data_IF_565699216911
#
_entry.id   IF_565699216911
#
_cell.length_a   1.000
_cell.length_b   1.000
_cell.length_c   1.000
_cell.angle_alpha   90.00
_cell.angle_beta   90.00
_cell.angle_gamma   90.00
#
_symmetry.space_group_name_H-M   'P 1'
#
loop_
_entity.id
_entity.type
_entity.pdbx_description
1 polymer ?
#
# COMPACT_ATOMS: atom_id res chain seq x y z
N UNK A 1 -1.58 -20.17 -8.81
CA UNK A 1 -2.75 -20.42 -8.09
C UNK A 1 -3.03 -19.08 -6.98
N UNK A 2 -4.26 -18.34 -7.59
CA UNK A 2 -4.31 -17.25 -6.20
C UNK A 2 -5.44 -17.89 -4.92
N UNK A 3 -4.91 -17.84 -3.71
CA UNK A 3 -5.82 -18.62 -2.43
C UNK A 3 -6.39 -17.43 -1.60
N UNK A 4 -7.30 -17.09 -1.66
CA UNK A 4 -8.29 -16.05 -0.83
C UNK A 4 -8.31 -16.80 0.63
N UNK A 5 -7.91 -15.97 1.37
CA UNK A 5 -7.80 -16.65 3.21
C UNK A 5 -8.71 -14.93 3.74
N UNK A 6 -9.97 -15.98 4.20
CA UNK A 6 -10.73 -14.93 5.03
C UNK A 6 -10.51 -14.98 6.50
N UNK A 7 -10.51 -14.02 7.66
CA UNK A 7 -10.12 -14.14 9.05
C UNK A 7 -11.33 -13.37 9.43
N UNK A 8 -11.70 -14.08 10.60
CA UNK A 8 -12.50 -13.56 11.35
C UNK A 8 -12.37 -12.27 12.42
N UNK A 9 -12.82 -10.99 12.36
CA UNK A 9 -12.35 -9.83 12.92
C UNK A 9 -13.56 -9.30 13.67
N UNK A 10 -12.84 -8.86 15.02
CA UNK A 10 -14.17 -8.48 16.28
C UNK A 10 -14.72 -7.40 15.62
N UNK A 11 -15.85 -6.81 15.52
CA UNK A 11 -16.61 -5.92 15.59
C UNK A 11 -15.72 -5.01 16.13
N UNK A 12 -16.07 -3.35 15.61
CA UNK A 12 -15.95 -2.33 16.48
C UNK A 12 -14.32 -0.88 17.06
N UNK A 13 -13.29 -1.68 15.57
CA UNK A 13 -12.10 -1.01 15.73
C UNK A 13 -12.58 0.05 14.43
N UNK A 14 -11.94 1.34 15.29
CA UNK A 14 -11.71 2.48 14.37
C UNK A 14 -10.13 2.47 13.49
N UNK A 15 -10.37 2.45 12.26
CA UNK A 15 -8.83 2.19 11.33
C UNK A 15 -8.70 3.89 11.43
N UNK A 16 -7.41 4.93 11.63
CA UNK A 16 -6.73 5.90 12.08
C UNK A 16 -5.47 5.83 10.75
N UNK A 17 -5.62 5.01 10.13
CA UNK A 17 -4.43 4.73 9.50
C UNK A 17 -4.51 3.96 7.93
N UNK A 18 -4.41 4.78 6.88
CA UNK A 18 -3.96 4.18 5.54
C UNK A 18 -2.12 3.79 5.17
N UNK A 19 -1.97 2.48 5.37
CA UNK A 19 -0.22 2.72 4.65
C UNK A 19 -0.40 2.12 3.65
N UNK A 20 0.73 2.70 2.85
CA UNK A 20 1.31 1.83 1.45
C UNK A 20 2.94 1.48 2.10
N UNK A 21 3.16 0.55 1.74
CA UNK A 21 4.23 -0.62 1.82
C UNK A 21 4.79 -1.95 0.60
N UNK A 22 5.68 -1.84 0.90
CA UNK A 22 6.35 -2.39 -0.46
C UNK A 22 5.95 -4.05 -0.27
N UNK A 23 5.60 -4.61 -1.52
CA UNK A 23 5.33 -6.07 -1.37
C UNK A 23 6.38 -7.17 -0.76
N UNK A 24 7.57 -6.62 -0.71
CA UNK A 24 9.62 -7.08 -0.27
C UNK A 24 8.42 -8.21 1.07
N UNK A 25 9.13 -9.32 1.00
CA UNK A 25 8.71 -9.88 2.13
C UNK A 25 9.50 -9.65 3.48
N UNK A 26 10.68 -9.00 3.25
CA UNK A 26 10.79 -8.53 4.75
C UNK A 26 10.49 -7.32 5.28
N UNK A 27 9.61 -6.69 4.92
CA UNK A 27 8.94 -5.37 5.52
C UNK A 27 7.38 -5.81 5.28
N UNK A 28 7.03 -6.27 6.55
CA UNK A 28 5.79 -6.16 6.91
C UNK A 28 5.58 -5.09 7.96
N UNK A 29 4.62 -4.40 7.52
CA UNK A 29 4.18 -2.90 7.99
C UNK A 29 3.48 -3.46 9.20
N UNK A 30 2.32 -4.10 9.39
CA UNK A 30 2.31 -4.80 10.73
C UNK A 30 3.30 -5.36 11.92
N UNK A 31 4.29 -5.72 11.47
CA UNK A 31 5.41 -6.73 12.13
C UNK A 31 5.96 -4.97 12.81
N UNK A 32 6.33 -4.40 11.68
CA UNK A 32 7.52 -3.03 11.81
C UNK A 32 6.98 -1.90 12.73
N UNK A 33 5.76 -1.92 12.27
CA UNK A 33 4.94 -0.70 13.46
C UNK A 33 4.48 -1.25 14.60
N UNK A 34 3.93 -2.46 14.87
CA UNK A 34 3.54 -3.43 15.76
C UNK A 34 1.72 -3.43 15.89
N UNK A 35 1.46 -2.75 14.86
CA UNK A 35 -0.36 -3.20 14.39
C UNK A 35 -0.81 -4.19 14.63
N UNK A 36 -2.24 -4.34 15.38
CA UNK A 36 -2.66 -5.20 15.49
C UNK A 36 -3.60 -5.24 14.43
N UNK A 37 -4.68 -6.32 14.49
CA UNK A 37 -5.60 -6.49 13.10
C UNK A 37 -6.49 -5.19 13.57
N UNK A 38 -7.18 -4.38 12.53
CA UNK A 38 -8.06 -3.31 12.77
C UNK A 38 -7.52 -1.93 13.19
N UNK A 39 -6.15 -2.04 12.88
CA UNK A 39 -5.66 -0.73 13.60
C UNK A 39 -5.00 0.34 12.02
N UNK A 40 -4.73 -0.48 11.16
CA UNK A 40 -4.41 0.26 10.00
C UNK A 40 -4.59 -0.62 8.83
N UNK A 41 -5.39 0.30 7.89
CA UNK A 41 -5.79 -0.08 6.22
C UNK A 41 -4.43 -0.10 5.51
N UNK A 42 -3.95 -1.33 4.85
CA UNK A 42 -2.54 -1.36 4.09
C UNK A 42 -2.63 -2.03 2.83
N UNK A 43 -2.49 -1.13 1.68
CA UNK A 43 -1.85 -1.50 0.45
C UNK A 43 -0.64 -2.01 0.59
N UNK A 44 -0.30 -3.02 -0.62
CA UNK A 44 0.90 -3.50 -0.37
C UNK A 44 0.92 -3.57 -2.36
N UNK A 45 2.38 -3.42 -2.79
CA UNK A 45 2.43 -3.28 -4.37
C UNK A 45 4.16 -3.00 -4.15
N UNK A 46 4.84 -3.46 -5.52
CA UNK A 46 5.95 -3.51 -5.89
C UNK A 46 6.30 -1.66 -5.32
N UNK A 47 7.11 -1.46 -4.86
CA UNK A 47 8.05 -0.53 -4.52
C UNK A 47 6.53 0.92 -3.84
N UNK A 48 6.32 0.58 -3.04
CA UNK A 48 5.04 1.46 -2.36
C UNK A 48 4.33 2.17 -2.95
N UNK A 49 4.59 2.42 -4.33
CA UNK A 49 4.14 3.25 -5.37
C UNK A 49 2.59 3.35 -4.94
N UNK A 50 2.17 4.85 -4.86
CA UNK A 50 1.04 5.39 -5.11
C UNK A 50 1.05 6.30 -6.22
N UNK A 51 0.17 5.62 -7.65
CA UNK A 51 0.10 6.30 -8.86
C UNK A 51 -0.67 7.36 -8.69
N UNK A 52 -0.63 8.58 -9.45
CA UNK A 52 -1.48 9.62 -10.26
C UNK A 52 -2.82 8.82 -10.41
N UNK A 53 -4.02 9.99 -10.25
CA UNK A 53 -5.27 9.17 -10.75
C UNK A 53 -5.58 8.44 -11.79
N UNK A 54 -5.99 7.66 -11.84
CA UNK A 54 -6.83 7.17 -13.37
C UNK A 54 -7.36 6.13 -13.16
N UNK A 55 -8.58 6.49 -13.52
CA UNK A 55 -9.88 5.12 -13.17
C UNK A 55 -9.54 4.13 -14.31
N UNK A 56 -8.92 4.18 -15.44
CA UNK A 56 -8.92 3.00 -16.01
C UNK A 56 -7.68 1.98 -15.76
N UNK A 57 -6.41 2.83 -15.63
CA UNK A 57 -4.94 2.11 -15.64
C UNK A 57 -4.79 1.92 -14.32
N UNK A 58 -5.07 2.70 -13.15
CA UNK A 58 -5.07 2.29 -11.60
C UNK A 58 -6.22 2.56 -10.71
N UNK A 59 -7.07 1.68 -11.04
CA UNK A 59 -8.54 1.72 -10.11
C UNK A 59 -8.24 1.04 -8.69
N UNK A 60 -7.13 0.01 -8.64
CA UNK A 60 -6.77 -1.03 -7.58
C UNK A 60 -6.08 0.44 -6.37
N UNK A 61 -5.48 0.92 -6.37
CA UNK A 61 -5.36 2.12 -5.86
C UNK A 61 -5.75 3.31 -5.66
N UNK A 62 -6.88 3.84 -6.63
CA UNK A 62 -7.93 4.53 -6.24
C UNK A 62 -8.65 4.03 -5.61
N UNK A 63 -9.20 2.54 -5.58
CA UNK A 63 -10.18 2.64 -4.87
C UNK A 63 -10.29 2.22 -3.64
N UNK A 64 -8.87 1.68 -3.15
CA UNK A 64 -8.23 1.41 -2.12
C UNK A 64 -8.13 3.25 -1.30
N UNK A 65 -7.45 4.07 -1.91
CA UNK A 65 -7.85 5.62 -1.26
C UNK A 65 -8.96 6.04 -0.74
N UNK A 66 -9.75 5.71 -1.98
CA UNK A 66 -11.32 6.24 -1.70
C UNK A 66 -12.23 5.62 -1.12
N UNK A 67 -11.88 4.01 -0.71
CA UNK A 67 -12.35 3.42 0.58
C UNK A 67 -12.03 4.16 1.56
N UNK A 68 -10.97 3.62 1.84
CA UNK A 68 -10.02 4.59 3.56
C UNK A 68 -10.25 5.96 3.61
N UNK A 69 -10.45 6.83 2.62
CA UNK A 69 -10.95 8.53 2.91
C UNK A 69 -12.10 8.27 3.06
N UNK A 70 -12.89 7.88 2.39
CA UNK A 70 -14.63 8.38 2.40
C UNK A 70 -15.36 7.38 3.48
N UNK A 71 -14.79 6.36 3.45
CA UNK A 71 -15.93 5.16 4.06
C UNK A 71 -15.43 4.89 5.51
N UNK A 72 -14.41 4.72 5.34
CA UNK A 72 -13.70 4.01 6.68
C UNK A 72 -12.58 5.00 7.63
N UNK A 73 -12.73 6.80 6.72
CA UNK A 73 -12.45 8.11 7.64
C UNK A 73 -11.25 7.81 8.39
N UNK A 74 -10.18 7.16 7.86
CA UNK A 74 -8.81 7.42 8.02
C UNK A 74 -8.10 8.83 8.43
N UNK A 75 -6.98 8.85 9.61
CA UNK A 75 -6.34 10.51 9.56
C UNK A 75 -5.71 10.65 8.77
N UNK A 76 -4.44 9.56 8.59
CA UNK A 76 -3.64 9.56 8.07
C UNK A 76 -2.91 8.66 6.81
N UNK A 77 -2.61 9.04 5.79
CA UNK A 77 -2.15 8.35 4.64
C UNK A 77 -0.78 8.04 5.22
N UNK A 78 0.06 7.38 5.11
CA UNK A 78 1.66 7.05 4.57
C UNK A 78 2.11 6.09 3.73
N UNK A 79 3.07 6.67 3.23
CA UNK A 79 3.47 5.86 1.90
C UNK A 79 5.22 5.38 2.58
N UNK A 80 5.45 4.37 3.07
CA UNK A 80 6.55 3.49 3.71
C UNK A 80 7.35 3.29 2.56
N UNK A 81 8.72 3.54 2.38
CA UNK A 81 9.96 3.38 1.56
C UNK A 81 10.68 2.30 2.75
N UNK A 82 11.59 1.44 1.98
CA UNK A 82 12.31 0.85 2.85
C UNK A 82 13.76 0.90 1.99
N UNK A 83 14.86 0.28 2.46
CA UNK A 83 16.11 0.05 2.27
C UNK A 83 16.24 -1.00 1.20
N UNK A 84 17.17 -0.95 0.37
CA UNK A 84 17.55 -1.99 -0.50
C UNK A 84 16.45 -2.76 -1.32
N UNK A 85 15.52 -2.08 -1.83
CA UNK A 85 13.95 -1.72 -2.39
C UNK A 85 14.32 -2.72 -3.80
N UNK A 86 14.43 -3.92 -4.07
CA UNK A 86 14.24 -4.18 -6.00
C UNK A 86 13.48 -3.46 -6.80
N UNK A 87 12.22 -3.06 -6.33
CA UNK A 87 11.13 -1.99 -7.13
C UNK A 87 12.21 -0.73 -7.24
N UNK A 88 12.64 -0.17 -6.75
CA UNK A 88 13.51 0.88 -6.76
C UNK A 88 14.81 0.38 -8.01
N UNK A 89 15.43 -0.46 -7.04
CA UNK A 89 17.18 -0.63 -7.70
C UNK A 89 16.54 -0.90 -9.60
N UNK A 90 15.14 -1.84 -9.36
CA UNK A 90 15.10 -1.98 -10.92
C UNK A 90 14.51 -0.89 -11.50
N UNK A 91 13.83 0.60 -11.42
CA UNK A 91 13.56 1.49 -12.01
C UNK A 91 14.94 2.64 -11.94
N UNK A 92 15.92 2.40 -11.35
CA UNK A 92 17.32 3.06 -11.15
C UNK A 92 18.04 2.14 -12.00
N UNK A 93 17.73 1.14 -12.83
CA UNK A 93 18.87 0.70 -14.22
C UNK A 93 17.92 0.91 -14.90
N UNK A 94 17.10 1.64 -15.48
CA UNK A 94 16.56 2.29 -16.60
C UNK A 94 17.11 3.20 -17.06
N UNK A 95 17.54 3.29 -18.51
CA UNK A 95 18.22 4.36 -19.20
C UNK A 95 16.86 5.65 -19.34
N UNK A 96 17.59 6.41 -18.33
CA UNK A 96 16.60 7.92 -18.59
C UNK A 96 16.93 8.35 -20.15
N UNK A 97 15.49 8.02 -20.86
CA UNK A 97 15.43 8.62 -21.97
C UNK A 97 14.81 9.88 -22.45
N UNK A 98 14.08 10.84 -20.94
CA UNK A 98 13.57 11.63 -20.99
C UNK A 98 12.08 11.65 -21.29
N UNK A 99 11.62 10.22 -21.41
CA UNK A 99 10.14 9.96 -22.14
C UNK A 99 9.57 9.46 -20.93
N UNK A 100 9.72 9.65 -19.87
CA UNK A 100 9.21 8.77 -18.50
C UNK A 100 8.78 10.21 -17.62
N UNK A 101 7.66 10.58 -18.32
CA UNK A 101 6.52 11.37 -17.47
C UNK A 101 5.24 10.98 -17.77
#
# INVERSE_FOLDING_TARGET
>A
KILICTVHLPKGKVLRFVLFACSDSRVCPSHILNFQPGEAFIVRNIASMVPPYDKKKYSGAGAAIEYAVLHLKVENIVVIGHSCCGGIKGLMSIPDDGTTA
#
